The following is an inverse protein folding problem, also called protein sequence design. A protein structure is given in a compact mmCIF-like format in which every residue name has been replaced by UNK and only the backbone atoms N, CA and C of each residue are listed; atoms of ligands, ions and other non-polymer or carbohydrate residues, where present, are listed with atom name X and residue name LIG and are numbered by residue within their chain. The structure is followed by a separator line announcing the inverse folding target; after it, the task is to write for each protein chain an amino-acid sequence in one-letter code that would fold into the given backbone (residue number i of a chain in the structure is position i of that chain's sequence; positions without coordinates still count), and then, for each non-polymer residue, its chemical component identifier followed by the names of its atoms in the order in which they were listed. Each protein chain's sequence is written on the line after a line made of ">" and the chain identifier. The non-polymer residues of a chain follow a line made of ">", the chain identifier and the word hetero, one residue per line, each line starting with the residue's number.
data_IF_607962252031
#
_entry.id   IF_607962252031
#
_cell.length_a   1.000
_cell.length_b   1.000
_cell.length_c   1.000
_cell.angle_alpha   90.00
_cell.angle_beta   90.00
_cell.angle_gamma   90.00
#
_symmetry.space_group_name_H-M   'P 1'
#
loop_
_entity.id
_entity.type
_entity.pdbx_description
1 polymer ?
#
# COMPACT_ATOMS: atom_id res chain seq x y z
N UNK A 1 21.54 0.88 9.18
CA UNK A 1 20.78 2.63 9.00
C UNK A 1 20.22 1.52 7.49
N UNK A 2 18.65 2.26 7.20
CA UNK A 2 18.47 2.11 5.62
C UNK A 2 18.72 2.86 4.47
N UNK A 3 19.46 4.09 4.81
CA UNK A 3 19.18 5.22 4.17
C UNK A 3 20.24 4.87 2.65
N UNK A 4 21.65 4.25 2.61
CA UNK A 4 21.74 3.96 1.74
C UNK A 4 20.86 2.72 0.72
N UNK A 5 20.11 1.38 1.17
CA UNK A 5 19.88 1.29 0.45
C UNK A 5 18.66 2.18 -0.20
N UNK A 6 17.97 3.11 0.31
CA UNK A 6 16.92 3.68 0.08
C UNK A 6 17.76 5.03 -1.25
N UNK A 7 18.76 5.30 -0.94
CA UNK A 7 19.17 6.26 -1.75
C UNK A 7 19.65 5.78 -3.25
N UNK A 8 19.95 4.18 -3.00
CA UNK A 8 20.28 3.55 -4.30
C UNK A 8 19.01 3.38 -5.39
N UNK A 9 17.88 3.28 -4.43
CA UNK A 9 16.59 2.79 -5.34
C UNK A 9 15.94 4.38 -5.62
N UNK A 10 16.41 5.19 -5.04
CA UNK A 10 14.96 6.79 -5.08
C UNK A 10 16.31 7.49 -5.50
N UNK A 11 17.08 7.74 -6.44
CA UNK A 11 18.51 8.37 -6.84
C UNK A 11 17.63 9.85 -7.04
N UNK A 12 16.09 10.08 -7.48
CA UNK A 12 15.61 11.19 -7.83
C UNK A 12 14.63 11.93 -7.02
N UNK A 13 14.87 11.70 -5.70
CA UNK A 13 14.06 11.84 -4.42
C UNK A 13 12.92 12.04 -4.82
N UNK A 14 11.99 11.02 -5.32
CA UNK A 14 10.37 11.26 -5.66
C UNK A 14 10.13 10.49 -3.87
N UNK A 15 10.76 9.97 -3.04
CA UNK A 15 10.25 9.60 -1.56
C UNK A 15 10.23 11.07 -0.86
N UNK A 16 8.93 11.85 -0.47
CA UNK A 16 9.47 13.09 0.09
C UNK A 16 9.17 13.00 2.01
N UNK A 17 9.14 11.87 2.67
CA UNK A 17 9.59 11.51 3.96
C UNK A 17 10.02 10.31 4.16
N UNK A 18 10.87 9.76 5.27
CA UNK A 18 11.53 8.67 5.15
C UNK A 18 11.17 8.14 6.74
N UNK A 19 10.02 7.13 6.88
CA UNK A 19 9.83 6.97 8.21
C UNK A 19 10.46 5.58 8.79
N UNK A 20 10.95 5.25 9.43
CA UNK A 20 11.63 3.87 10.07
C UNK A 20 10.97 3.33 11.00
N UNK A 21 11.35 2.12 11.97
CA UNK A 21 11.17 1.77 13.29
C UNK A 21 10.80 2.62 14.17
N UNK A 22 11.57 3.72 14.72
CA UNK A 22 10.99 4.36 15.27
C UNK A 22 9.79 5.18 15.96
N UNK A 23 9.20 5.17 14.23
CA UNK A 23 8.07 5.48 13.89
C UNK A 23 6.79 4.85 14.28
N UNK A 24 7.35 3.68 14.29
CA UNK A 24 5.73 2.77 14.81
C UNK A 24 6.11 2.31 16.25
N UNK A 25 4.31 2.35 15.86
CA UNK A 25 3.75 1.45 17.79
C UNK A 25 4.55 0.21 17.62
N UNK A 26 5.09 -0.30 18.70
CA UNK A 26 4.92 -1.82 19.41
C UNK A 26 4.37 -2.02 20.17
N UNK A 27 3.70 -3.48 19.27
CA UNK A 27 2.22 -3.86 20.12
C UNK A 27 2.09 -5.24 19.96
N UNK A 28 1.86 -6.34 20.68
CA UNK A 28 1.87 -7.26 20.95
C UNK A 28 3.30 -8.30 20.76
N UNK A 29 4.26 -7.51 20.74
CA UNK A 29 5.67 -8.18 19.62
C UNK A 29 5.39 -7.68 18.35
N UNK A 30 4.84 -6.79 17.98
CA UNK A 30 4.68 -6.47 16.34
C UNK A 30 4.97 -5.00 16.15
N UNK A 31 5.60 -4.77 15.30
CA UNK A 31 5.64 -2.93 14.66
C UNK A 31 4.69 -2.31 14.02
N UNK A 32 4.01 -1.76 14.46
CA UNK A 32 2.57 -1.38 13.66
C UNK A 32 2.78 0.30 13.47
N UNK A 33 2.45 0.49 11.93
CA UNK A 33 2.20 1.85 11.39
C UNK A 33 0.81 2.54 11.80
N UNK A 34 0.82 3.10 12.83
CA UNK A 34 -0.35 3.96 13.32
C UNK A 34 -0.73 4.97 12.36
N UNK A 35 -1.44 5.02 11.22
CA UNK A 35 -1.20 6.48 10.10
C UNK A 35 -1.92 7.59 10.65
N UNK A 36 -2.66 7.70 11.94
CA UNK A 36 -3.57 8.68 12.96
C UNK A 36 -2.09 10.07 13.14
N UNK A 37 -0.91 9.09 13.38
CA UNK A 37 0.05 9.78 13.52
C UNK A 37 1.00 10.60 12.20
N UNK A 38 0.11 10.39 11.20
CA UNK A 38 0.73 11.28 9.76
C UNK A 38 0.33 12.81 9.79
N UNK A 39 -0.94 13.30 10.58
CA UNK A 39 -1.13 14.84 10.24
C UNK A 39 -1.47 14.36 8.57
N UNK A 40 -2.36 13.30 8.39
CA UNK A 40 -2.66 13.91 6.92
C UNK A 40 -4.12 13.05 7.20
N UNK A 41 -5.06 12.88 6.30
CA UNK A 41 -6.49 12.61 6.30
C UNK A 41 -6.66 11.44 5.87
N UNK A 42 -7.07 10.41 7.19
CA UNK A 42 -7.14 9.17 6.12
C UNK A 42 -7.87 8.89 5.34
N UNK A 43 -8.59 9.61 4.39
CA UNK A 43 -9.69 9.34 3.74
C UNK A 43 -8.57 9.21 2.77
N UNK A 44 -7.47 10.00 2.38
CA UNK A 44 -6.43 9.88 1.44
C UNK A 44 -5.30 9.41 1.65
N UNK A 45 -4.81 8.44 2.48
CA UNK A 45 -3.82 7.38 3.38
C UNK A 45 -4.09 6.12 2.47
N UNK A 46 -3.15 6.27 1.37
CA UNK A 46 -3.51 3.95 1.16
C UNK A 46 -1.69 3.83 2.07
N UNK A 47 -1.66 2.39 2.90
CA UNK A 47 -0.68 1.73 3.41
C UNK A 47 -0.20 0.72 2.54
N UNK A 48 0.63 0.14 1.91
CA UNK A 48 0.90 -0.82 1.00
C UNK A 48 2.24 -1.58 1.82
N UNK A 49 1.65 -2.48 2.22
CA UNK A 49 2.46 -3.52 2.89
C UNK A 49 2.37 -5.23 2.62
N UNK A 50 3.10 -6.08 2.76
CA UNK A 50 2.58 -7.85 2.55
C UNK A 50 2.16 -8.16 3.43
N UNK A 51 2.47 -7.40 5.17
CA UNK A 51 1.72 -8.11 6.05
C UNK A 51 0.63 -7.35 6.42
N UNK A 52 -0.30 -7.60 6.57
CA UNK A 52 -1.59 -7.46 7.33
C UNK A 52 -1.61 -6.77 8.79
N UNK A 53 -0.57 -7.11 9.38
CA UNK A 53 -0.42 -6.72 11.03
C UNK A 53 -0.27 -5.13 11.29
N UNK A 54 0.87 -5.27 10.06
CA UNK A 54 1.52 -3.33 9.78
C UNK A 54 0.88 -2.13 9.78
N UNK A 55 -0.79 -2.70 9.53
CA UNK A 55 -1.66 -1.72 9.78
C UNK A 55 -2.84 -1.90 10.07
N UNK A 56 -2.97 -3.05 11.37
CA UNK A 56 -3.90 -3.65 12.02
C UNK A 56 -4.30 -2.16 12.67
N UNK A 57 -4.22 -1.03 13.08
CA UNK A 57 -4.97 -0.16 14.00
C UNK A 57 -5.97 0.89 12.94
N UNK A 58 -5.47 0.44 11.31
CA UNK A 58 -6.06 1.31 9.99
C UNK A 58 -6.66 -0.09 9.31
N UNK A 59 -6.95 -0.77 9.48
CA UNK A 59 -7.61 -2.44 8.32
C UNK A 59 -7.70 -1.97 7.09
N UNK A 60 -8.85 -0.75 6.69
CA UNK A 60 -9.15 -0.09 5.55
C UNK A 60 -8.11 0.92 4.91
N UNK A 61 -6.94 1.17 5.24
CA UNK A 61 -6.31 1.94 4.77
C UNK A 61 -5.17 1.22 4.07
N UNK A 62 -5.24 0.34 4.19
CA UNK A 62 -4.25 -0.95 3.61
C UNK A 62 -4.43 -2.36 2.58
N UNK A 63 -3.67 -2.09 1.97
CA UNK A 63 -3.16 -3.05 0.89
C UNK A 63 -2.33 -3.97 1.08
N UNK A 64 -2.67 -5.49 1.11
CA UNK A 64 -1.95 -6.47 1.90
C UNK A 64 -1.60 -6.68 0.00
N UNK A 65 -0.65 -6.86 -0.05
CA UNK A 65 0.37 -7.07 -1.27
C UNK A 65 1.10 -8.84 -1.18
N UNK A 66 0.91 -9.83 -2.08
CA UNK A 66 1.87 -11.11 -1.98
C UNK A 66 3.15 -10.72 -1.69
N UNK A 67 3.79 -11.52 -0.81
CA UNK A 67 4.90 -10.84 -0.05
C UNK A 67 5.65 -11.72 -1.51
N UNK A 68 7.08 -10.57 -1.96
CA UNK A 68 8.11 -10.51 -2.85
C UNK A 68 8.88 -11.92 -2.57
N UNK A 69 8.68 -12.68 -3.76
CA UNK A 69 10.30 -14.27 -3.58
C UNK A 69 11.33 -13.68 -4.09
N UNK A 70 11.58 -12.89 -4.34
CA UNK A 70 12.98 -12.46 -5.46
C UNK A 70 12.87 -12.97 -7.16
N UNK A 71 11.22 -13.16 -7.68
CA UNK A 71 11.28 -13.34 -8.88
C UNK A 71 11.29 -12.67 -9.59
N UNK A 72 12.16 -12.47 -10.88
CA UNK A 72 12.34 -11.32 -12.37
C UNK A 72 10.96 -10.86 -12.87
N UNK A 73 10.21 -11.99 -12.77
CA UNK A 73 8.48 -12.39 -13.75
C UNK A 73 7.70 -11.75 -12.90
N UNK A 74 8.31 -10.94 -11.89
CA UNK A 74 7.19 -10.50 -10.61
C UNK A 74 6.58 -9.03 -11.56
N UNK A 75 5.19 -8.69 -11.42
CA UNK A 75 4.43 -7.51 -11.76
C UNK A 75 3.64 -6.89 -10.88
N UNK A 76 3.77 -7.12 -9.47
CA UNK A 76 3.15 -6.73 -8.18
C UNK A 76 3.32 -5.34 -8.18
N UNK A 77 4.64 -4.56 -8.37
CA UNK A 77 4.74 -3.29 -8.04
C UNK A 77 4.14 -2.48 -9.75
N UNK A 78 4.07 -3.22 -11.31
CA UNK A 78 3.27 -2.39 -11.70
C UNK A 78 2.13 -2.26 -11.87
N UNK A 79 1.17 -3.20 -11.22
CA UNK A 79 0.04 -3.51 -11.17
C UNK A 79 -0.89 -2.20 -9.93
N UNK A 80 -0.04 -2.67 -8.99
CA UNK A 80 -0.03 -1.66 -8.42
C UNK A 80 0.12 -0.27 -8.43
N UNK A 81 0.95 0.49 -9.64
CA UNK A 81 1.26 1.80 -10.00
C UNK A 81 -0.18 1.60 -10.73
N UNK A 82 -0.60 1.05 -11.76
CA UNK A 82 -1.90 0.71 -12.07
C UNK A 82 -3.51 1.59 -11.48
N UNK A 83 -3.16 0.49 -10.59
CA UNK A 83 -4.44 0.67 -9.19
C UNK A 83 -4.42 1.89 -8.79
N UNK A 84 -3.10 2.11 -8.13
CA UNK A 84 -2.74 3.70 -7.02
C UNK A 84 -3.69 5.08 -8.48
N UNK A 85 -2.88 4.63 -9.92
CA UNK A 85 -3.43 5.90 -10.83
C UNK A 85 -4.88 5.64 -10.79
N UNK A 86 -5.56 4.84 -11.09
CA UNK A 86 -7.04 4.60 -11.32
C UNK A 86 -7.74 5.32 -9.87
N UNK A 87 -7.67 5.04 -8.36
CA UNK A 87 -7.48 5.76 -7.76
C UNK A 87 -7.59 6.97 -7.54
N UNK A 88 -6.54 7.49 -8.31
CA UNK A 88 -6.09 8.80 -8.21
C UNK A 88 -7.02 9.62 -9.30
N UNK A 89 -7.17 8.94 -10.36
CA UNK A 89 -8.16 9.46 -11.37
C UNK A 89 -9.22 9.48 -11.33
N UNK A 90 -10.20 8.35 -10.61
CA UNK A 90 -11.30 8.27 -10.22
C UNK A 90 -12.02 9.59 -9.47
N UNK A 91 -11.47 10.71 -8.77
CA UNK A 91 -11.99 11.18 -8.13
C UNK A 91 -12.57 11.13 -6.60
N UNK A 92 -12.49 9.56 -6.08
CA UNK A 92 -13.05 9.08 -4.94
C UNK A 92 -12.42 10.02 -4.16
N UNK A 93 -13.22 10.43 -3.46
CA UNK A 93 -13.51 11.46 -1.90
C UNK A 93 -12.36 10.72 -0.71
N UNK A 94 -13.15 9.29 -0.59
CA UNK A 94 -12.45 8.35 0.36
C UNK A 94 -11.98 7.49 0.08
N UNK A 95 -10.29 7.03 0.03
CA UNK A 95 -9.87 5.77 -0.60
C UNK A 95 -10.03 4.13 0.18
N UNK A 96 -10.58 4.70 1.55
CA UNK A 96 -10.89 3.32 2.19
C UNK A 96 -12.34 2.79 1.63
N UNK A 97 -13.23 3.28 0.96
CA UNK A 97 -14.41 2.92 0.55
C UNK A 97 -14.09 1.37 -1.05
N UNK A 98 -12.94 1.92 -1.59
CA UNK A 98 -12.53 1.31 -2.46
C UNK A 98 -11.40 0.05 -2.24
N UNK A 99 -10.65 0.09 -1.06
CA UNK A 99 -9.73 -0.61 -0.56
C UNK A 99 -10.41 -1.77 0.43
N UNK A 100 -11.85 -1.01 1.14
CA UNK A 100 -12.53 -2.18 1.68
C UNK A 100 -12.97 -3.46 0.81
N UNK A 101 -13.24 -2.67 -0.44
CA UNK A 101 -13.61 -3.90 -1.47
C UNK A 101 -12.85 -4.53 -2.25
N UNK A 102 -11.32 -4.68 -1.66
CA UNK A 102 -10.11 -5.51 -1.87
C UNK A 102 -10.18 -6.20 -0.73
N UNK A 103 -10.34 -5.83 0.25
CA UNK A 103 -9.52 -6.09 1.90
C UNK A 103 -9.47 -7.66 2.12
N UNK A 104 -10.33 -8.35 1.45
CA UNK A 104 -10.86 -9.79 1.69
C UNK A 104 -10.30 -10.52 0.43
N UNK A 105 -9.22 -10.09 -0.48
CA UNK A 105 -8.95 -10.77 -1.37
C UNK A 105 -7.53 -10.93 -1.03
N UNK A 106 -7.23 -12.40 -1.46
CA UNK A 106 -5.73 -13.37 -1.20
C UNK A 106 -4.89 -12.22 -2.04
N UNK A 107 -5.03 -11.88 -3.43
CA UNK A 107 -4.42 -11.53 -4.48
C UNK A 107 -5.39 -9.84 -4.88
N UNK A 108 -5.26 -8.77 -3.94
CA UNK A 108 -6.32 -7.44 -4.03
C UNK A 108 -5.99 -7.18 -5.82
N UNK A 109 -4.86 -7.07 -6.50
CA UNK A 109 -4.50 -6.69 -7.47
C UNK A 109 -4.65 -7.66 -8.63
N UNK A 110 -4.93 -8.83 -8.28
CA UNK A 110 -5.49 -9.44 -9.12
C UNK A 110 -7.07 -9.69 -9.73
N UNK A 111 -7.97 -9.45 -8.15
CA UNK A 111 -8.76 -9.07 -8.29
C UNK A 111 -9.72 -7.74 -9.51
N UNK A 112 -8.70 -6.98 -9.12
CA UNK A 112 -8.51 -5.06 -9.78
C UNK A 112 -8.78 -5.24 -11.06
N UNK A 113 -7.27 -6.19 -11.62
CA UNK A 113 -7.41 -6.70 -13.08
C UNK A 113 -8.57 -7.26 -13.43
N UNK A 114 -9.02 -8.33 -12.88
CA UNK A 114 -10.24 -9.14 -13.47
C UNK A 114 -11.31 -8.42 -13.73
N UNK A 115 -11.49 -7.83 -12.66
CA UNK A 115 -12.61 -6.56 -12.41
C UNK A 115 -12.60 -5.72 -13.67
N UNK A 116 -11.52 -5.04 -14.49
CA UNK A 116 -11.39 -3.70 -15.33
C UNK A 116 -11.72 -4.75 -16.13
N UNK A 117 -11.26 -5.97 -16.86
CA UNK A 117 -11.25 -6.53 -17.96
C UNK A 117 -12.29 -6.94 -18.35
N UNK A 118 -13.47 -6.75 -17.06
CA UNK A 118 -15.07 -7.27 -17.06
C UNK A 118 -15.64 -6.50 -17.61
N UNK A 119 -15.11 -4.98 -17.41
CA UNK A 119 -15.57 -3.71 -17.94
C UNK A 119 -15.30 -3.16 -19.16
N UNK A 120 -14.34 -3.72 -19.81
CA UNK A 120 -13.64 -3.58 -20.90
C UNK A 120 -14.51 -4.48 -22.26
N UNK A 121 -15.43 -5.40 -21.75
CA UNK A 121 -16.24 -6.43 -22.39
C UNK A 121 -17.67 -5.53 -22.72
#
# INVERSE_FOLDING_TARGET
>A
TAFPLIDSIDPHGFVSYRLFRDATRYMDGHHVKDISCLNRDPARVVVVDWRRDSFRLQPYNGLALPRWDGGSEDRALYDLAAFLKTIALSGVEDVRTVLENYSLEDDPLAAFQRRRTRLEE
#
